data_IF_504472707654
#
_entry.id   IF_504472707654
#
_cell.length_a   1.000
_cell.length_b   1.000
_cell.length_c   1.000
_cell.angle_alpha   90.00
_cell.angle_beta   90.00
_cell.angle_gamma   90.00
#
_symmetry.space_group_name_H-M   'P 1'
#
loop_
_entity.id
_entity.type
_entity.pdbx_description
1 polymer ?
#
# COMPACT_ATOMS: atom_id res chain seq x y z
N UNK A 1 67.12 23.38 25.29
CA UNK A 1 68.11 21.58 25.36
C UNK A 1 66.30 20.79 25.47
N UNK A 2 66.22 20.43 24.28
CA UNK A 2 65.19 19.26 23.98
C UNK A 2 63.78 19.62 24.11
N UNK A 3 63.47 19.55 22.48
CA UNK A 3 61.63 19.53 21.86
C UNK A 3 61.59 18.21 22.12
N UNK A 4 60.69 17.23 22.59
CA UNK A 4 59.91 16.50 22.44
C UNK A 4 58.56 16.50 21.54
N UNK A 5 58.53 15.88 20.40
CA UNK A 5 57.42 16.22 19.45
C UNK A 5 57.10 14.81 19.60
N UNK A 6 55.88 15.09 20.40
CA UNK A 6 54.72 13.48 20.15
C UNK A 6 54.05 13.79 18.91
N UNK A 7 54.57 12.42 17.99
CA UNK A 7 53.63 12.13 16.78
C UNK A 7 53.06 11.39 17.45
N UNK A 8 51.71 11.96 17.35
CA UNK A 8 50.24 10.87 17.43
C UNK A 8 50.34 9.92 16.29
N UNK A 9 49.70 9.39 16.05
CA UNK A 9 49.37 8.28 15.45
C UNK A 9 48.52 8.28 14.45
N UNK A 10 48.99 8.12 13.08
CA UNK A 10 47.23 8.60 11.77
C UNK A 10 46.64 7.39 12.29
N UNK A 11 46.01 6.39 12.89
CA UNK A 11 45.21 5.51 13.12
C UNK A 11 44.44 5.83 14.23
N UNK A 12 44.77 7.01 15.16
CA UNK A 12 43.57 7.44 16.09
C UNK A 12 42.76 8.77 15.92
N UNK A 13 43.48 9.09 14.84
CA UNK A 13 42.16 10.17 14.08
C UNK A 13 41.36 10.19 13.20
N UNK A 14 41.42 8.80 12.27
CA UNK A 14 40.60 8.53 11.47
C UNK A 14 39.54 8.23 12.62
N UNK A 15 39.30 7.41 13.47
CA UNK A 15 38.57 6.53 14.81
C UNK A 15 37.44 7.91 15.24
N UNK A 16 38.38 8.95 15.78
CA UNK A 16 37.26 9.82 16.11
C UNK A 16 36.91 10.74 15.18
N UNK A 17 37.39 11.15 13.66
CA UNK A 17 36.70 11.68 12.93
C UNK A 17 35.04 10.41 12.27
N UNK A 18 35.54 9.21 12.38
CA UNK A 18 34.23 8.22 12.29
C UNK A 18 33.24 8.66 13.16
N UNK A 19 33.63 8.90 14.53
CA UNK A 19 32.70 8.67 15.31
C UNK A 19 32.01 9.96 15.46
N UNK A 20 32.57 11.00 15.14
CA UNK A 20 32.05 12.73 15.03
C UNK A 20 30.99 12.80 13.76
N UNK A 21 31.55 12.26 12.71
CA UNK A 21 29.89 11.87 11.47
C UNK A 21 29.32 11.05 12.09
N UNK A 22 29.32 10.31 12.86
CA UNK A 22 28.25 9.32 12.90
C UNK A 22 27.05 10.13 13.92
N UNK A 23 27.80 11.11 15.08
CA UNK A 23 27.16 11.85 16.07
C UNK A 23 26.53 12.84 15.35
N UNK A 24 27.24 13.39 14.25
CA UNK A 24 26.36 14.80 13.76
C UNK A 24 25.34 14.22 12.37
N UNK A 25 24.98 13.24 12.20
CA UNK A 25 24.40 12.81 11.53
C UNK A 25 23.08 12.19 11.73
N UNK A 26 23.13 11.86 13.32
CA UNK A 26 22.04 11.64 14.12
C UNK A 26 21.03 12.29 14.49
N UNK A 27 21.09 13.82 14.25
CA UNK A 27 20.41 14.72 15.18
C UNK A 27 19.09 15.73 13.55
N UNK A 28 19.65 15.15 12.20
CA UNK A 28 18.59 15.23 11.19
C UNK A 28 17.84 14.45 11.49
N UNK A 29 17.34 13.24 11.52
CA UNK A 29 16.85 12.41 11.56
C UNK A 29 15.53 12.57 12.36
N UNK A 30 14.23 13.35 11.35
CA UNK A 30 13.10 13.11 11.62
C UNK A 30 12.43 11.54 11.93
N UNK A 31 11.29 11.50 12.81
CA UNK A 31 10.55 10.48 13.45
C UNK A 31 10.71 9.79 12.12
N UNK A 32 11.29 8.82 11.88
CA UNK A 32 11.23 7.56 10.86
C UNK A 32 10.61 6.54 11.65
N UNK A 33 9.87 5.80 11.45
CA UNK A 33 9.78 4.26 11.99
C UNK A 33 10.71 3.61 12.61
N UNK A 34 11.29 3.73 14.00
CA UNK A 34 11.99 3.01 14.61
C UNK A 34 11.99 1.70 14.14
N UNK A 35 13.39 1.43 13.85
CA UNK A 35 13.81 -0.38 13.17
C UNK A 35 14.97 -0.76 14.77
N UNK A 36 14.96 -1.78 15.00
CA UNK A 36 15.90 -2.66 15.81
C UNK A 36 16.20 -3.88 14.96
N UNK A 37 17.68 -3.89 15.46
CA UNK A 37 18.03 -5.58 14.09
C UNK A 37 18.99 -5.82 15.43
N UNK A 38 18.30 -7.27 15.36
CA UNK A 38 19.03 -8.44 16.14
C UNK A 38 19.26 -9.72 15.10
N UNK A 39 20.15 -10.19 15.48
CA UNK A 39 20.76 -11.35 14.52
C UNK A 39 19.97 -11.51 12.76
N UNK A 40 20.77 -9.91 12.30
CA UNK A 40 20.46 -9.98 11.18
C UNK A 40 18.54 -9.59 10.18
N UNK A 41 17.86 -10.05 12.03
CA UNK A 41 16.44 -9.30 12.33
C UNK A 41 16.13 -8.06 11.93
N UNK A 42 15.21 -7.25 11.64
CA UNK A 42 15.03 -6.07 11.58
C UNK A 42 13.37 -5.92 12.15
N UNK A 43 13.24 -5.31 13.32
CA UNK A 43 12.05 -5.16 14.24
C UNK A 43 11.39 -4.11 14.05
N UNK A 44 10.15 -3.63 13.35
CA UNK A 44 9.96 -2.38 12.56
C UNK A 44 8.83 -2.04 14.12
N UNK A 45 8.97 -0.53 14.71
CA UNK A 45 7.86 -0.22 15.49
C UNK A 45 7.20 0.59 14.80
N UNK A 46 5.90 -0.15 14.39
CA UNK A 46 4.63 0.75 13.74
C UNK A 46 3.38 0.99 15.37
N UNK A 47 3.63 0.86 16.69
CA UNK A 47 3.10 1.55 17.53
C UNK A 47 2.92 2.78 17.93
N UNK A 48 3.49 3.76 16.69
CA UNK A 48 3.75 4.93 16.89
C UNK A 48 3.47 5.83 15.72
N UNK A 49 2.52 4.35 14.28
CA UNK A 49 2.92 4.82 13.32
C UNK A 49 2.09 6.20 13.03
N UNK A 50 0.33 5.71 13.86
CA UNK A 50 -0.63 7.17 13.33
C UNK A 50 0.42 8.40 13.94
N UNK A 51 0.94 8.33 15.17
CA UNK A 51 1.59 9.79 15.71
C UNK A 51 2.94 10.53 14.13
N UNK A 52 3.65 9.42 13.55
CA UNK A 52 4.22 10.17 12.70
C UNK A 52 3.71 10.19 11.14
N UNK A 53 2.62 9.72 11.21
CA UNK A 53 1.97 10.59 9.94
C UNK A 53 0.94 11.44 10.58
N UNK A 54 0.63 11.77 11.30
CA UNK A 54 0.18 13.26 11.98
C UNK A 54 1.13 14.49 11.62
N UNK A 55 2.33 13.98 12.40
CA UNK A 55 3.70 14.73 12.07
C UNK A 55 4.00 15.20 10.88
N UNK A 56 3.92 13.71 10.10
CA UNK A 56 4.48 14.24 8.60
C UNK A 56 3.55 15.06 7.88
N UNK A 57 2.18 14.58 8.04
CA UNK A 57 0.80 15.66 7.81
C UNK A 57 1.07 17.21 7.91
N UNK A 58 1.59 17.35 9.26
CA UNK A 58 1.74 18.63 9.88
C UNK A 58 3.16 19.95 10.08
N UNK A 59 4.32 18.73 9.19
CA UNK A 59 5.26 19.33 8.78
C UNK A 59 5.31 19.92 7.31
N UNK A 60 6.25 21.05 7.60
CA UNK A 60 5.95 21.94 6.32
C UNK A 60 4.87 22.47 5.83
N UNK A 61 3.92 22.47 6.23
CA UNK A 61 2.54 23.07 5.43
C UNK A 61 1.97 21.95 4.31
N UNK A 62 2.58 20.37 4.57
CA UNK A 62 2.05 19.68 3.59
C UNK A 62 0.21 19.45 3.46
N UNK A 63 -0.39 19.68 4.76
CA UNK A 63 -1.85 19.75 4.27
C UNK A 63 -2.11 20.56 3.51
N UNK A 64 -1.62 21.81 2.88
CA UNK A 64 -2.11 22.48 1.76
C UNK A 64 -1.77 22.27 0.39
N UNK A 65 -1.15 20.85 0.17
CA UNK A 65 -0.73 20.50 -1.11
C UNK A 65 -2.01 19.21 -0.97
N UNK A 66 -2.74 19.16 0.00
CA UNK A 66 -3.65 17.99 -0.14
C UNK A 66 -5.23 18.10 -0.29
N UNK A 67 -6.02 17.59 -1.74
CA UNK A 67 -7.36 17.88 -2.02
C UNK A 67 -8.51 17.74 -0.49
N UNK A 68 -9.27 18.63 -0.28
CA UNK A 68 -10.24 17.57 0.56
C UNK A 68 -11.16 17.12 0.13
N UNK A 69 -11.91 16.43 1.34
CA UNK A 69 -12.32 15.17 0.55
C UNK A 69 -13.82 15.84 -0.44
N UNK A 70 -14.21 16.25 0.01
CA UNK A 70 -15.56 17.53 -0.96
C UNK A 70 -15.26 17.65 -2.27
N UNK A 71 -13.43 18.35 -2.18
CA UNK A 71 -12.96 18.33 -3.48
C UNK A 71 -12.85 17.28 -4.74
N UNK A 72 -12.19 16.05 -3.78
CA UNK A 72 -12.14 14.65 -4.56
C UNK A 72 -12.97 14.34 -4.65
N UNK A 73 -13.96 13.94 -4.19
CA UNK A 73 -15.47 13.93 -4.56
C UNK A 73 -15.98 14.61 -5.43
N UNK A 74 -15.73 15.71 -5.95
CA UNK A 74 -16.12 16.50 -7.06
C UNK A 74 -15.55 16.05 -8.49
N UNK A 75 -14.03 15.82 -8.45
CA UNK A 75 -13.27 15.77 -9.31
C UNK A 75 -13.39 13.39 -9.60
N UNK A 76 -13.77 12.92 -8.64
CA UNK A 76 -14.17 11.76 -8.78
C UNK A 76 -15.26 11.30 -9.18
N UNK A 77 -16.59 11.87 -9.17
CA UNK A 77 -18.05 11.73 -9.87
C UNK A 77 -17.85 12.35 -10.89
N UNK A 78 -17.31 12.90 -11.79
CA UNK A 78 -16.72 13.40 -13.50
C UNK A 78 -16.24 11.71 -14.13
N UNK A 79 -15.13 11.19 -12.89
CA UNK A 79 -14.77 9.94 -13.71
C UNK A 79 -15.88 9.16 -14.60
N UNK A 80 -15.54 8.92 -15.84
CA UNK A 80 -16.31 7.61 -16.20
C UNK A 80 -15.68 5.99 -16.56
N UNK A 81 -16.62 5.46 -15.88
CA UNK A 81 -16.29 3.98 -15.84
C UNK A 81 -15.67 3.30 -16.53
N UNK A 82 -14.70 2.61 -16.16
CA UNK A 82 -13.28 1.98 -17.43
C UNK A 82 -12.75 2.64 -18.46
N UNK A 83 -12.88 3.81 -18.17
CA UNK A 83 -11.88 4.76 -18.32
C UNK A 83 -10.75 4.42 -19.14
N UNK A 84 -9.92 4.16 -20.27
CA UNK A 84 -8.64 4.05 -20.79
C UNK A 84 -7.20 4.74 -19.31
N UNK A 85 -6.77 3.92 -18.75
CA UNK A 85 -5.39 4.62 -18.22
C UNK A 85 -4.16 4.17 -18.49
N UNK A 86 -3.50 5.26 -19.06
CA UNK A 86 -1.70 5.93 -19.89
C UNK A 86 -1.01 4.93 -18.91
N UNK A 87 -0.52 3.58 -18.72
CA UNK A 87 0.54 3.67 -17.90
C UNK A 87 1.91 2.55 -18.29
N UNK A 88 2.80 3.11 -18.13
CA UNK A 88 3.56 1.96 -18.38
C UNK A 88 4.28 1.04 -17.46
N UNK A 89 3.58 -0.18 -17.43
CA UNK A 89 4.04 -1.05 -16.34
C UNK A 89 5.12 -1.52 -16.46
N UNK A 90 6.16 -2.02 -15.04
CA UNK A 90 7.41 -2.32 -14.94
C UNK A 90 7.43 -3.42 -15.68
N UNK A 91 8.17 -4.32 -16.26
CA UNK A 91 8.53 -5.25 -17.08
C UNK A 91 8.64 -6.32 -15.92
N UNK A 92 7.91 -7.96 -16.25
CA UNK A 92 7.71 -8.75 -15.40
C UNK A 92 9.00 -9.32 -14.94
N UNK A 93 9.12 -9.59 -13.93
CA UNK A 93 10.20 -10.09 -13.20
C UNK A 93 10.00 -12.05 -13.44
N UNK A 94 11.67 -12.16 -14.39
CA UNK A 94 11.81 -13.93 -14.37
C UNK A 94 12.43 -14.46 -13.35
N UNK A 95 13.29 -14.20 -12.67
CA UNK A 95 13.94 -15.14 -12.00
C UNK A 95 12.94 -15.50 -10.64
N UNK A 96 12.74 -16.53 -10.63
CA UNK A 96 12.25 -16.98 -8.57
C UNK A 96 13.09 -16.48 -7.36
N UNK A 97 12.14 -16.13 -6.44
CA UNK A 97 12.71 -15.26 -5.22
C UNK A 97 12.57 -16.45 -4.24
N UNK A 98 13.44 -16.02 -3.08
CA UNK A 98 12.99 -16.66 -1.83
C UNK A 98 11.43 -15.29 -1.36
N UNK A 99 10.71 -15.99 -0.53
CA UNK A 99 9.84 -15.39 0.03
C UNK A 99 10.17 -13.84 0.94
N UNK A 100 11.19 -13.79 1.34
CA UNK A 100 12.14 -12.91 2.08
C UNK A 100 12.92 -11.66 1.20
N UNK A 101 13.27 -12.05 -0.08
CA UNK A 101 13.49 -11.66 -1.48
C UNK A 101 12.28 -10.89 -1.89
N UNK A 102 11.32 -11.40 -2.00
CA UNK A 102 9.73 -10.81 -2.72
C UNK A 102 9.60 -9.64 -1.81
N UNK A 103 9.45 -9.79 -0.30
CA UNK A 103 8.88 -8.62 1.04
C UNK A 103 9.79 -7.27 0.92
N UNK A 104 11.61 -8.05 0.73
CA UNK A 104 12.58 -6.68 0.53
C UNK A 104 12.37 -6.05 -0.69
N UNK A 105 11.87 -6.43 -1.87
CA UNK A 105 12.13 -5.97 -3.17
C UNK A 105 10.63 -5.16 -3.68
N UNK A 106 9.95 -5.77 -3.06
CA UNK A 106 8.67 -5.30 -3.12
C UNK A 106 7.89 -4.40 -1.90
N UNK A 107 8.13 -4.09 -0.91
CA UNK A 107 7.83 -3.14 0.28
C UNK A 107 7.24 -1.96 -0.41
N UNK A 108 8.16 -1.65 -0.66
CA UNK A 108 8.15 -0.12 -1.28
C UNK A 108 7.12 0.36 -2.44
N UNK A 109 6.71 -0.55 -2.97
CA UNK A 109 5.54 -0.67 -4.18
C UNK A 109 4.43 -0.53 -3.30
N UNK A 110 3.94 -0.88 -2.08
CA UNK A 110 3.08 -1.03 -1.24
C UNK A 110 2.68 -0.16 -0.33
N UNK A 111 1.67 0.82 -0.34
CA UNK A 111 1.38 2.18 0.16
C UNK A 111 -0.13 1.69 1.10
N UNK A 112 -0.03 2.49 2.08
CA UNK A 112 -1.04 2.68 2.95
C UNK A 112 -2.09 3.77 2.42
N UNK A 113 -3.67 3.40 2.41
CA UNK A 113 -4.39 4.41 2.17
C UNK A 113 -4.78 4.88 3.21
N UNK A 114 -5.21 6.05 3.79
CA UNK A 114 -5.46 6.50 4.71
C UNK A 114 -6.40 7.69 4.93
N UNK A 115 -7.20 8.05 5.85
CA UNK A 115 -8.50 8.89 6.13
C UNK A 115 -7.41 9.85 7.61
N UNK A 116 -7.45 11.38 7.30
CA UNK A 116 -7.14 12.05 8.26
C UNK A 116 -8.51 12.49 8.81
N UNK A 117 -8.61 12.78 10.15
CA UNK A 117 -10.06 12.85 10.67
C UNK A 117 -10.21 13.77 10.97
N UNK A 118 -11.30 14.88 11.42
CA UNK A 118 -11.07 15.70 12.54
C UNK A 118 -12.14 16.36 13.27
N UNK A 119 -12.23 15.41 14.92
CA UNK A 119 -13.21 15.13 15.66
C UNK A 119 -13.76 16.71 15.99
N UNK A 120 -15.04 16.75 16.51
CA UNK A 120 -15.87 17.65 16.99
C UNK A 120 -14.98 18.52 17.75
N UNK A 121 -14.51 18.00 18.88
CA UNK A 121 -13.59 18.37 20.02
C UNK A 121 -12.26 18.76 19.92
N UNK A 122 -11.94 19.00 18.07
CA UNK A 122 -10.22 19.53 17.91
C UNK A 122 -9.52 18.41 18.07
N UNK A 123 -9.74 16.84 18.11
CA UNK A 123 -8.79 16.40 18.18
C UNK A 123 -8.57 15.65 16.96
N UNK A 124 -7.62 15.20 16.36
CA UNK A 124 -7.43 14.92 15.13
C UNK A 124 -6.66 13.62 15.14
N UNK A 125 -6.64 12.51 13.93
CA UNK A 125 -6.41 11.16 13.92
C UNK A 125 -6.67 10.62 12.50
N UNK A 126 -5.56 10.22 12.54
CA UNK A 126 -5.55 9.28 10.84
C UNK A 126 -5.77 7.69 11.09
N UNK A 127 -6.55 7.21 10.48
CA UNK A 127 -6.82 5.92 10.45
C UNK A 127 -6.45 5.18 9.41
N UNK A 128 -5.61 3.96 9.73
CA UNK A 128 -5.91 3.29 8.56
C UNK A 128 -6.98 2.75 7.50
N UNK A 129 -7.30 2.38 6.00
CA UNK A 129 -8.40 2.57 5.09
C UNK A 129 -8.23 1.83 4.79
N UNK A 130 -7.20 1.19 3.74
CA UNK A 130 -6.80 -0.09 2.93
C UNK A 130 -5.62 -0.35 2.71
N UNK A 131 -4.99 -0.29 1.66
CA UNK A 131 -3.63 -0.95 0.75
C UNK A 131 -3.81 0.05 -0.74
N UNK A 132 -2.57 0.13 -1.25
CA UNK A 132 -2.86 0.62 -2.49
C UNK A 132 -1.07 0.23 -3.48
N UNK A 133 -1.00 0.12 -4.08
CA UNK A 133 0.11 -0.23 -5.10
C UNK A 133 0.52 0.39 -6.20
N UNK A 134 1.33 0.57 -6.02
CA UNK A 134 2.41 1.58 -7.40
C UNK A 134 2.68 1.24 -8.46
N UNK A 135 2.14 1.70 -9.65
CA UNK A 135 2.23 1.25 -10.76
C UNK A 135 3.17 1.86 -12.29
N UNK A 136 3.47 2.99 -11.41
CA UNK A 136 4.22 3.90 -11.99
C UNK A 136 5.31 4.74 -11.62
N UNK A 137 6.51 4.98 -11.61
CA UNK A 137 7.85 5.73 -10.81
C UNK A 137 6.56 7.51 -10.46
N UNK A 138 5.78 8.13 -11.52
CA UNK A 138 5.41 9.15 -11.35
C UNK A 138 3.83 8.76 -10.20
N UNK A 139 3.50 8.26 -9.66
CA UNK A 139 2.56 7.97 -9.14
C UNK A 139 0.97 7.73 -9.19
N UNK A 140 1.18 6.77 -10.70
CA UNK A 140 0.06 5.98 -10.67
C UNK A 140 0.31 4.98 -9.77
N UNK A 141 -1.26 4.74 -9.12
CA UNK A 141 -1.10 3.62 -8.19
C UNK A 141 -2.68 2.55 -8.78
N UNK A 142 -2.76 2.18 -8.36
CA UNK A 142 -4.28 0.98 -7.89
C UNK A 142 -4.57 0.81 -6.62
N UNK A 143 -5.41 0.79 -6.71
CA UNK A 143 -6.52 0.08 -5.23
C UNK A 143 -8.20 -0.66 -5.76
N UNK A 144 -8.83 -1.29 -4.89
CA UNK A 144 -10.20 -1.35 -4.89
C UNK A 144 -11.07 -0.32 -5.03
N UNK A 145 -12.22 -0.36 -5.90
CA UNK A 145 -13.31 0.54 -6.17
C UNK A 145 -13.81 0.55 -5.18
N UNK A 146 -14.08 0.23 -3.99
CA UNK A 146 -14.99 0.27 -2.86
C UNK A 146 -14.08 0.91 -2.06
N UNK A 147 -12.62 1.36 -1.89
CA UNK A 147 -11.83 2.04 -0.96
C UNK A 147 -12.44 3.51 -1.69
N UNK A 148 -12.80 3.91 -2.54
CA UNK A 148 -13.44 5.01 -3.25
C UNK A 148 -14.96 5.27 -2.95
N UNK A 149 -15.51 4.05 -2.55
CA UNK A 149 -16.77 4.10 -3.35
C UNK A 149 -17.56 5.06 -2.46
N UNK A 150 -17.71 5.80 -1.42
CA UNK A 150 -18.58 7.11 -0.87
C UNK A 150 -17.78 8.15 -1.38
N UNK A 151 -17.04 8.37 -2.23
CA UNK A 151 -16.50 9.68 -3.65
C UNK A 151 -17.25 9.24 -4.89
N UNK A 152 -17.09 7.94 -5.40
CA UNK A 152 -18.13 7.19 -6.48
C UNK A 152 -19.53 7.35 -6.86
N UNK A 153 -19.85 7.36 -5.52
CA UNK A 153 -21.65 7.16 -5.10
C UNK A 153 -21.84 8.67 -4.91
N UNK A 154 -23.00 9.69 -5.85
CA UNK A 154 -23.50 11.06 -5.38
C UNK A 154 -24.12 11.02 -5.04
N UNK A 155 -24.81 9.84 -4.77
CA UNK A 155 -26.30 9.45 -3.34
C UNK A 155 -25.18 9.46 -1.77
N UNK A 156 -24.02 8.95 -1.30
CA UNK A 156 -23.60 8.46 -0.08
C UNK A 156 -23.30 9.82 0.34
N UNK A 157 -23.80 10.69 1.90
CA UNK A 157 -22.78 11.76 2.33
C UNK A 157 -21.99 11.17 2.74
N UNK A 158 -21.11 12.14 2.47
CA UNK A 158 -19.41 11.65 3.06
C UNK A 158 -19.56 12.14 4.67
N UNK A 159 -18.77 11.29 5.69
CA UNK A 159 -18.66 11.50 6.66
C UNK A 159 -18.34 13.05 7.24
N UNK A 160 -19.12 13.98 7.96
CA UNK A 160 -18.61 14.79 8.09
C UNK A 160 -16.76 15.44 8.72
N UNK A 161 -16.06 14.45 9.47
CA UNK A 161 -14.78 13.89 10.62
C UNK A 161 -14.10 13.74 8.81
N UNK A 162 -14.23 13.14 7.79
CA UNK A 162 -13.20 12.81 6.98
C UNK A 162 -12.77 14.12 6.62
N UNK A 163 -12.05 14.83 6.47
CA UNK A 163 -11.14 15.89 6.03
C UNK A 163 -10.65 15.49 4.56
N UNK A 164 -9.33 14.16 4.63
CA UNK A 164 -8.48 14.11 3.74
C UNK A 164 -8.06 12.98 3.51
N UNK A 165 -8.37 12.29 2.50
CA UNK A 165 -7.57 10.44 1.99
C UNK A 165 -6.37 10.95 1.17
N UNK A 166 -5.48 10.26 1.98
CA UNK A 166 -3.73 10.12 1.28
C UNK A 166 -3.42 8.73 0.95
N UNK A 167 -2.27 8.73 0.76
CA UNK A 167 -1.59 7.21 0.87
C UNK A 167 -0.18 7.78 1.83
N UNK A 168 0.39 6.57 2.45
CA UNK A 168 1.90 6.64 3.00
C UNK A 168 2.45 5.49 2.48
N UNK A 169 3.63 5.93 2.49
CA UNK A 169 4.92 4.98 2.82
C UNK A 169 5.35 4.16 4.03
N UNK A 170 5.96 3.10 3.52
CA UNK A 170 5.85 2.67 5.02
C UNK A 170 6.89 3.42 5.91
N UNK A 171 7.92 4.42 5.93
CA UNK A 171 8.90 5.21 6.19
C UNK A 171 8.28 6.69 6.73
N UNK A 172 7.03 6.73 6.62
CA UNK A 172 5.73 7.40 7.27
C UNK A 172 5.94 8.72 6.11
N UNK A 173 6.10 8.22 5.18
CA UNK A 173 6.27 9.73 3.85
C UNK A 173 4.72 9.88 3.29
N UNK A 174 4.14 10.94 3.40
CA UNK A 174 2.77 11.02 2.48
C UNK A 174 2.94 11.65 2.02
N UNK A 175 2.05 11.12 0.62
CA UNK A 175 1.67 11.43 -0.64
C UNK A 175 0.12 12.00 -1.19
N UNK A 176 -0.08 12.91 -1.11
CA UNK A 176 -1.63 13.24 -1.94
C UNK A 176 -2.06 12.96 -2.66
N UNK A 177 -3.24 12.21 -2.44
CA UNK A 177 -4.33 11.57 -3.79
C UNK A 177 -4.83 12.77 -4.67
N UNK A 178 -3.92 12.90 -6.14
CA UNK A 178 -4.65 13.91 -6.86
C UNK A 178 -5.81 14.05 -7.46
N UNK A 179 -6.30 12.75 -8.14
CA UNK A 179 -7.09 12.34 -8.80
C UNK A 179 -7.82 10.94 -9.12
N UNK A 180 -8.79 10.51 -9.32
CA UNK A 180 -9.65 9.16 -9.69
C UNK A 180 -8.92 9.26 -10.90
N UNK A 181 -8.94 8.19 -12.09
CA UNK A 181 -8.49 8.42 -13.39
C UNK A 181 -9.35 7.08 -13.46
N UNK A 182 -9.44 6.26 -12.99
CA UNK A 182 -10.57 4.81 -13.76
C UNK A 182 -11.03 4.24 -12.53
N UNK A 183 -12.06 3.65 -12.86
CA UNK A 183 -12.68 2.57 -12.19
C UNK A 183 -13.72 1.79 -12.39
N UNK A 184 -13.77 0.58 -12.41
CA UNK A 184 -14.42 -0.84 -12.76
C UNK A 184 -15.17 -1.04 -11.50
N UNK A 185 -16.92 -1.26 -11.84
CA UNK A 185 -17.33 -1.93 -9.96
C UNK A 185 -17.63 -3.44 -10.32
N UNK A 186 -17.63 -3.62 -10.93
CA UNK A 186 -17.48 -5.31 -11.32
C UNK A 186 -16.16 -6.01 -11.50
N UNK A 187 -15.18 -5.31 -11.39
CA UNK A 187 -14.11 -6.07 -11.42
C UNK A 187 -13.55 -5.19 -9.42
N UNK A 188 -14.20 -4.40 -9.10
CA UNK A 188 -13.81 -3.91 -7.89
C UNK A 188 -12.42 -3.12 -7.83
N UNK A 189 -11.77 -2.39 -8.99
CA UNK A 189 -10.93 -1.87 -9.07
C UNK A 189 -10.62 -0.23 -9.50
N UNK A 190 -10.12 0.24 -9.14
CA UNK A 190 -9.81 2.16 -9.28
C UNK A 190 -7.86 2.27 -9.57
N UNK A 191 -7.98 3.13 -10.52
CA UNK A 191 -7.00 3.68 -10.93
C UNK A 191 -6.96 5.42 -10.15
N UNK A 192 -5.70 5.24 -9.61
CA UNK A 192 -5.46 6.77 -9.32
C UNK A 192 -4.45 7.38 -8.91
N UNK A 193 -4.47 8.68 -9.03
CA UNK A 193 -2.66 9.45 -9.09
C UNK A 193 -2.99 10.24 -7.88
N UNK A 194 -1.31 10.05 -7.14
CA UNK A 194 -0.81 10.68 -6.34
C UNK A 194 0.23 11.52 -6.85
N UNK A 195 0.56 13.02 -6.03
CA UNK A 195 1.93 14.07 -6.01
C UNK A 195 2.48 13.02 -5.80
N UNK A 196 3.90 12.49 -6.03
CA UNK A 196 4.93 12.34 -5.37
C UNK A 196 6.09 12.83 -5.07
N UNK A 197 5.72 14.06 -4.65
CA UNK A 197 6.60 15.24 -4.38
C UNK A 197 7.98 15.41 -4.25
N UNK A 198 8.35 14.96 -5.99
CA UNK A 198 9.51 15.08 -6.23
C UNK A 198 10.64 13.23 -6.18
N UNK A 199 9.80 12.46 -4.96
CA UNK A 199 9.77 11.26 -5.35
C UNK A 199 9.83 10.48 -6.42
N UNK A 200 10.80 9.56 -6.39
CA UNK A 200 10.76 8.39 -7.90
C UNK A 200 10.52 7.35 -7.14
N UNK A 201 9.09 6.67 -7.49
CA UNK A 201 8.67 5.79 -6.42
C UNK A 201 9.17 3.94 -7.04
N UNK A 202 8.79 3.19 -6.36
CA UNK A 202 9.02 1.68 -6.88
C UNK A 202 8.04 0.92 -7.42
N UNK A 203 7.66 0.96 -8.62
CA UNK A 203 6.26 0.30 -9.64
C UNK A 203 6.38 -0.99 -8.97
N UNK A 204 5.44 -1.42 -9.05
CA UNK A 204 5.43 -3.16 -8.69
C UNK A 204 5.28 -3.69 -10.36
N UNK A 205 6.05 -4.65 -10.41
CA UNK A 205 5.62 -5.26 -12.16
C UNK A 205 4.40 -6.16 -11.76
N UNK A 206 3.96 -6.24 -12.90
CA UNK A 206 2.44 -6.60 -13.06
C UNK A 206 2.61 -8.06 -13.98
N UNK A 207 2.55 -9.31 -13.23
CA UNK A 207 2.79 -10.31 -14.07
C UNK A 207 1.00 -11.03 -15.24
N UNK A 208 1.19 -12.18 -15.17
CA UNK A 208 0.06 -12.93 -15.17
C UNK A 208 -0.79 -13.60 -14.33
N UNK A 209 -2.22 -13.86 -14.88
CA UNK A 209 -3.05 -15.14 -13.91
C UNK A 209 -2.64 -16.27 -14.05
N UNK A 210 -2.79 -16.24 -12.52
CA UNK A 210 -2.19 -18.11 -12.03
C UNK A 210 -2.97 -19.31 -12.24
N UNK A 211 -2.54 -20.22 -12.39
CA UNK A 211 -3.58 -21.56 -11.90
C UNK A 211 -3.68 -22.04 -10.98
N UNK A 212 -4.71 -22.53 -10.59
CA UNK A 212 -5.17 -23.38 -9.65
C UNK A 212 -3.89 -24.18 -8.64
N UNK A 213 -3.68 -23.71 -7.87
CA UNK A 213 -2.64 -24.53 -6.83
C UNK A 213 -1.10 -23.83 -6.90
N UNK A 214 -0.73 -23.32 -7.84
CA UNK A 214 0.09 -21.65 -7.72
C UNK A 214 0.46 -21.36 -6.57
N UNK A 215 1.73 -20.81 -5.85
CA UNK A 215 1.97 -20.47 -4.36
C UNK A 215 1.57 -18.77 -5.04
N UNK A 216 1.09 -17.98 -3.97
CA UNK A 216 0.95 -16.77 -4.20
C UNK A 216 1.44 -16.18 -2.79
N UNK A 217 2.09 -14.71 -2.62
CA UNK A 217 2.82 -14.48 -1.84
C UNK A 217 1.75 -13.14 -1.61
N UNK A 218 1.32 -12.47 -0.40
CA UNK A 218 0.80 -11.24 0.08
C UNK A 218 1.48 -10.20 0.68
N UNK A 219 1.70 -9.20 0.60
CA UNK A 219 1.50 -8.14 1.53
C UNK A 219 1.26 -7.19 1.91
N UNK A 220 0.19 -6.53 2.96
CA UNK A 220 -0.91 -5.69 3.09
C UNK A 220 -1.50 -5.07 4.00
N UNK A 221 -1.90 -4.26 4.26
CA UNK A 221 -1.88 -3.46 5.53
C UNK A 221 -3.32 -4.20 6.50
N UNK A 222 -3.70 -5.24 6.97
CA UNK A 222 -4.87 -5.24 7.99
C UNK A 222 -5.10 -4.09 8.44
N UNK A 223 -5.96 -4.25 9.23
CA UNK A 223 -6.00 -2.77 10.27
C UNK A 223 -5.86 -3.64 11.44
N UNK A 224 -4.45 -2.14 11.84
CA UNK A 224 -3.45 -2.23 12.91
C UNK A 224 -2.28 -3.15 12.95
N UNK A 225 -2.14 -4.14 11.53
CA UNK A 225 -0.95 -4.69 11.69
C UNK A 225 -0.39 -4.27 10.22
N UNK A 226 0.06 -2.95 9.89
CA UNK A 226 0.51 -2.77 8.29
C UNK A 226 1.54 -3.25 8.14
N UNK A 227 1.88 -3.70 6.69
CA UNK A 227 3.12 -4.52 6.23
C UNK A 227 2.97 -5.80 6.63
N UNK A 228 1.96 -6.71 6.95
CA UNK A 228 1.73 -7.92 6.66
C UNK A 228 1.83 -8.69 6.10
N UNK A 229 2.94 -9.65 5.98
CA UNK A 229 3.09 -10.94 4.67
C UNK A 229 2.26 -11.89 5.28
N UNK A 230 1.59 -12.79 4.24
CA UNK A 230 1.13 -13.94 4.27
C UNK A 230 1.27 -14.65 3.32
N UNK A 231 1.12 -16.08 3.18
CA UNK A 231 1.67 -16.91 1.63
C UNK A 231 -0.15 -17.97 1.38
N UNK A 232 -0.20 -18.31 0.48
CA UNK A 232 -1.22 -19.17 0.33
C UNK A 232 -0.79 -19.70 -0.73
N UNK A 233 -2.18 -20.63 -1.56
CA UNK A 233 -1.75 -21.09 -3.31
C UNK A 233 -3.48 -20.46 -3.92
N UNK A 234 -3.53 -20.34 -4.98
CA UNK A 234 -4.45 -20.26 -5.80
C UNK A 234 -5.28 -21.06 -5.44
N UNK A 235 -6.56 -21.26 -4.72
CA UNK A 235 -7.43 -22.34 -4.75
C UNK A 235 -8.95 -22.49 -5.43
N UNK A 236 -8.94 -21.56 -6.16
CA UNK A 236 -10.34 -21.58 -7.18
C UNK A 236 -10.15 -20.55 -8.77
N UNK A 237 -10.40 -20.34 -9.49
CA UNK A 237 -10.85 -19.68 -10.18
C UNK A 237 -11.89 -19.33 -10.88
N UNK A 238 -12.69 -18.11 -10.39
CA UNK A 238 -14.44 -18.59 -11.07
C UNK A 238 -14.81 -16.83 -11.82
N UNK A 239 -15.78 -17.00 -12.65
CA UNK A 239 -16.48 -15.90 -13.13
C UNK A 239 -17.88 -15.76 -12.22
N UNK A 240 -18.09 -14.70 -12.12
CA UNK A 240 -19.47 -14.10 -11.32
C UNK A 240 -20.19 -13.87 -12.21
N UNK A 241 -19.67 -13.36 -13.57
CA UNK A 241 -21.03 -13.17 -14.41
C UNK A 241 -20.18 -13.72 -15.87
N UNK A 242 -20.40 -14.78 -16.52
CA UNK A 242 -19.87 -15.15 -17.65
C UNK A 242 -19.73 -14.72 -18.99
N UNK A 243 -21.02 -13.27 -18.85
CA UNK A 243 -20.63 -12.49 -19.97
C UNK A 243 -19.93 -11.22 -19.93
N UNK A 244 -19.21 -10.91 -18.58
CA UNK A 244 -18.75 -9.83 -17.70
C UNK A 244 -16.94 -10.55 -18.06
N UNK A 245 -16.00 -10.11 -18.76
CA UNK A 245 -14.65 -10.41 -17.93
C UNK A 245 -14.24 -9.65 -17.41
N UNK A 246 -14.70 -8.87 -16.15
CA UNK A 246 -14.09 -7.56 -15.68
C UNK A 246 -15.10 -8.65 -14.35
N UNK A 247 -15.61 -9.64 -14.26
CA UNK A 247 -16.62 -10.54 -13.20
C UNK A 247 -15.50 -11.49 -12.87
N UNK A 248 -14.11 -11.90 -13.60
CA UNK A 248 -13.55 -12.88 -12.73
C UNK A 248 -12.67 -12.84 -11.67
N UNK A 249 -12.66 -14.00 -10.90
CA UNK A 249 -11.82 -13.78 -9.35
C UNK A 249 -11.10 -14.82 -9.27
N UNK A 250 -9.92 -14.53 -9.08
CA UNK A 250 -8.99 -15.54 -8.47
C UNK A 250 -9.03 -15.96 -6.88
N UNK A 251 -9.50 -17.16 -6.49
CA UNK A 251 -9.70 -17.58 -5.12
C UNK A 251 -8.89 -17.64 -4.22
N UNK A 252 -8.16 -17.74 -3.15
CA UNK A 252 -6.57 -18.12 -2.58
C UNK A 252 -6.88 -18.37 -1.06
N UNK A 253 -5.96 -19.06 -0.75
CA UNK A 253 -5.41 -19.56 0.66
C UNK A 253 -5.35 -18.59 1.57
N UNK A 254 -4.11 -17.65 1.45
CA UNK A 254 -3.05 -16.47 1.84
C UNK A 254 -4.23 -16.08 2.98
N UNK A 255 -4.40 -15.56 3.89
CA UNK A 255 -5.33 -14.85 4.34
C UNK A 255 -4.76 -13.42 4.68
N UNK A 256 -6.12 -12.61 5.01
CA UNK A 256 -6.26 -11.15 4.71
C UNK A 256 -7.51 -10.75 5.96
N UNK A 257 -7.68 -9.59 5.85
CA UNK A 257 -8.70 -8.96 7.07
C UNK A 257 -8.95 -7.46 6.09
N UNK A 258 -9.74 -6.82 6.90
CA UNK A 258 -10.00 -5.45 6.64
C UNK A 258 -9.13 -4.56 6.50
N UNK A 259 -9.13 -3.32 5.49
CA UNK A 259 -7.62 -2.81 5.43
C UNK A 259 -6.46 -3.69 4.30
N UNK A 260 -6.94 -5.01 4.05
CA UNK A 260 -6.20 -5.26 3.19
C UNK A 260 -6.34 -4.96 1.62
N UNK A 261 -8.14 -4.72 1.47
CA UNK A 261 -8.09 -4.02 0.09
C UNK A 261 -7.10 -3.53 -0.64
N UNK A 262 -7.02 -3.66 -1.88
CA UNK A 262 -6.10 -3.11 -2.83
C UNK A 262 -4.55 -3.75 -2.42
N UNK A 263 -4.54 -4.87 -2.03
CA UNK A 263 -2.89 -5.56 -1.34
C UNK A 263 -2.52 -6.13 -2.51
N UNK A 264 -0.98 -6.53 -3.19
CA UNK A 264 -0.78 -7.22 -3.94
C UNK A 264 -1.00 -8.52 -4.06
N UNK A 265 -1.22 -9.40 -4.54
CA UNK A 265 -0.89 -11.28 -4.49
C UNK A 265 -0.12 -11.15 -5.35
N UNK A 266 1.30 -11.60 -5.18
CA UNK A 266 2.20 -11.82 -6.34
C UNK A 266 2.57 -13.42 -6.16
N UNK A 267 3.21 -13.78 -7.44
CA UNK A 267 3.93 -15.16 -7.61
C UNK A 267 5.39 -15.23 -6.89
N UNK A 268 6.19 -16.40 -7.22
CA UNK A 268 7.17 -16.52 -6.63
C UNK A 268 8.38 -15.70 -7.19
N UNK A 269 8.12 -14.52 -8.23
CA UNK A 269 8.94 -14.01 -8.77
C UNK A 269 9.14 -12.27 -8.56
N UNK A 270 7.79 -12.32 -7.56
CA UNK A 270 7.02 -11.14 -6.72
C UNK A 270 6.66 -10.06 -8.31
N UNK A 271 6.09 -10.46 -8.99
CA UNK A 271 5.34 -10.29 -9.63
C UNK A 271 3.84 -9.90 -9.13
N UNK A 272 3.10 -8.71 -8.87
CA UNK A 272 1.83 -9.12 -8.73
C UNK A 272 0.82 -9.61 -9.77
N UNK A 273 0.48 -10.36 -9.52
CA UNK A 273 -0.76 -11.36 -10.71
C UNK A 273 -2.03 -11.39 -9.96
N UNK A 274 -2.79 -10.24 -8.36
CA UNK A 274 -4.40 -10.41 -8.51
C UNK A 274 -4.25 -9.25 -7.70
N UNK A 275 -5.10 -8.61 -6.99
CA UNK A 275 -5.28 -7.53 -5.97
C UNK A 275 -6.57 -7.74 -5.05
N UNK A 276 -6.47 -7.84 -3.54
CA UNK A 276 -6.83 -8.53 -2.59
C UNK A 276 -8.21 -7.89 -2.63
N UNK A 277 -9.55 -8.36 -2.74
CA UNK A 277 -11.11 -7.77 -3.00
C UNK A 277 -11.90 -8.16 -1.61
N UNK A 278 -12.60 -9.12 -1.45
CA UNK A 278 -12.88 -9.19 -0.12
C UNK A 278 -13.25 -10.54 0.49
N UNK A 279 -13.49 -10.77 1.12
CA UNK A 279 -14.27 -11.83 2.04
C UNK A 279 -15.55 -12.35 2.07
N UNK A 280 -15.85 -13.37 1.59
CA UNK A 280 -17.00 -14.11 2.06
C UNK A 280 -17.10 -15.40 2.88
N UNK A 281 -17.85 -15.40 4.31
CA UNK A 281 -17.80 -16.62 5.32
C UNK A 281 -18.79 -17.48 4.67
N UNK A 282 -18.54 -19.10 4.81
CA UNK A 282 -19.34 -19.72 4.76
C UNK A 282 -19.61 -19.94 6.50
N UNK A 283 -20.58 -20.28 6.49
CA UNK A 283 -21.52 -20.43 8.20
C UNK A 283 -21.96 -21.71 7.95
N UNK A 284 -22.45 -22.68 9.38
CA UNK A 284 -22.81 -23.73 9.48
C UNK A 284 -24.28 -23.64 9.34
N UNK A 285 -24.83 -22.61 10.40
CA UNK A 285 -25.95 -21.65 10.33
C UNK A 285 -26.10 -20.64 10.05
N UNK A 286 -27.09 -20.38 8.97
CA UNK A 286 -27.49 -18.96 9.39
C UNK A 286 -28.49 -18.01 10.38
N UNK A 287 -28.59 -19.08 10.96
CA UNK A 287 -29.69 -18.32 12.68
C UNK A 287 -28.21 -18.57 13.29
N UNK A 288 -28.19 -17.68 15.00
CA UNK A 288 -27.02 -17.80 15.90
C UNK A 288 -27.24 -19.24 16.72
N UNK A 289 -26.62 -20.10 16.95
CA UNK A 289 -25.27 -19.30 17.26
C UNK A 289 -24.61 -19.59 15.20
N UNK A 290 -24.01 -18.59 14.97
CA UNK A 290 -23.26 -19.00 13.52
C UNK A 290 -21.69 -19.32 13.60
N UNK A 291 -21.77 -20.77 13.49
CA UNK A 291 -20.86 -21.28 13.60
C UNK A 291 -19.81 -21.23 12.31
N UNK A 292 -18.51 -20.53 12.09
CA UNK A 292 -18.17 -20.19 11.05
C UNK A 292 -16.86 -21.66 10.84
N UNK A 293 -17.47 -21.60 9.00
CA UNK A 293 -17.02 -23.25 8.56
C UNK A 293 -15.81 -22.59 7.86
N UNK A 294 -15.64 -21.51 6.94
CA UNK A 294 -14.63 -21.29 5.85
C UNK A 294 -14.51 -19.85 5.59
N UNK A 295 -13.56 -19.24 5.33
CA UNK A 295 -13.32 -17.93 4.60
C UNK A 295 -12.88 -18.00 2.95
N UNK A 296 -13.87 -17.73 2.23
CA UNK A 296 -13.50 -18.07 1.23
C UNK A 296 -12.78 -16.41 0.33
N UNK A 297 -11.26 -16.26 0.31
CA UNK A 297 -10.50 -14.85 -0.17
C UNK A 297 -10.97 -14.86 -1.65
N UNK A 298 -11.96 -13.49 -2.16
CA UNK A 298 -12.02 -13.29 -3.27
C UNK A 298 -10.41 -11.98 -3.88
N UNK A 299 -10.14 -12.65 -4.97
CA UNK A 299 -9.09 -11.63 -5.61
C UNK A 299 -9.54 -11.38 -6.53
N UNK A 300 -9.15 -9.89 -7.47
CA UNK A 300 -9.26 -9.40 -8.66
C UNK A 300 -7.81 -9.64 -9.40
N UNK A 301 -8.23 -10.61 -10.33
CA UNK A 301 -6.90 -10.93 -11.08
C UNK A 301 -6.51 -10.06 -12.32
N UNK A 302 -5.38 -9.76 -12.33
CA UNK A 302 -4.51 -8.74 -12.96
C UNK A 302 -4.85 -8.44 -14.58
N UNK A 303 -5.13 -9.88 -15.37
CA UNK A 303 -5.98 -9.64 -16.77
C UNK A 303 -7.22 -8.66 -17.03
N UNK A 304 -7.73 -8.14 -15.48
CA UNK A 304 -9.16 -7.30 -15.35
C UNK A 304 -8.34 -6.20 -15.70
N UNK A 305 -7.04 -5.64 -14.63
CA UNK A 305 -6.58 -4.32 -15.29
C UNK A 305 -5.83 -4.22 -16.23
N UNK A 306 -5.23 -4.99 -16.96
CA UNK A 306 -5.07 -5.03 -18.63
C UNK A 306 -5.58 -4.18 -19.20
N UNK A 307 -7.39 -4.43 -18.90
CA UNK A 307 -8.02 -3.85 -20.14
C UNK A 307 -8.44 -2.83 -19.91
N UNK A 308 -7.61 -2.03 -19.11
CA UNK A 308 -8.04 -0.58 -18.96
C UNK A 308 -6.74 -0.06 -19.35
N UNK A 309 -6.04 -0.56 -19.32
CA UNK A 309 -4.59 -0.38 -19.13
C UNK A 309 -3.85 0.13 -21.04
N UNK A 310 -3.95 0.61 -20.94
CA UNK A 310 -2.80 1.64 -22.44
C UNK A 310 -1.34 1.93 -22.51
N UNK A 311 -0.61 1.09 -23.14
CA UNK A 311 0.77 1.48 -22.67
C UNK A 311 1.53 0.54 -23.77
#
# INVERSE_FOLDING_TARGET
MFCNVIRMNNRVMGYYCRLLCVVLLGSLIGTTCRAQQEGGVVYRDYTRREAVLLDSLKRGNVMSLFKGINELKKQVLEVKESAPVNVKLRREERRKLLPEEIIERRRESVLTVNKYLRAMAGSEMVTDWATAVVLSENGICVTNYHVFGELLDAGVKLNPRDSVMFVAAENGRVYPIMEVLSFNRAADMAFFRIDTRGDVLVPMPVGRDLPIGSDVHLLSNPEGYPYTYTRGIVSRTVTLNPEDPFANRMEMTADFAKGSSGGPIMDDRGNMVAMVSCIRAIYYSHQPPYYLQMNVKLTVPVSAFRRLIEG
#
